data_IF_890885287497
#
_entry.id   IF_890885287497
#
_cell.length_a   1.000
_cell.length_b   1.000
_cell.length_c   1.000
_cell.angle_alpha   90.00
_cell.angle_beta   90.00
_cell.angle_gamma   90.00
#
_symmetry.space_group_name_H-M   'P 1'
#
loop_
_entity.id
_entity.type
_entity.pdbx_description
1 polymer ?
#
# COMPACT_ATOMS: atom_id res chain seq x y z
N UNK A 1 0.84 20.79 -15.19
CA UNK A 1 1.59 19.84 -13.74
C UNK A 1 1.42 19.05 -13.11
N UNK A 2 0.28 18.58 -12.64
CA UNK A 2 -0.19 17.11 -12.13
C UNK A 2 0.09 16.16 -12.87
N UNK A 3 -0.50 16.52 -14.74
CA UNK A 3 0.17 15.00 -15.87
C UNK A 3 1.52 15.20 -15.63
N UNK A 4 2.03 16.44 -16.08
CA UNK A 4 3.63 16.43 -16.21
C UNK A 4 4.65 15.67 -15.40
N UNK A 5 4.25 15.62 -13.81
CA UNK A 5 4.76 14.93 -12.90
C UNK A 5 4.28 13.58 -12.74
N UNK A 6 3.29 13.40 -13.31
CA UNK A 6 2.95 11.58 -13.57
C UNK A 6 3.83 11.02 -14.75
N UNK A 7 3.67 12.04 -15.69
CA UNK A 7 4.37 11.15 -16.78
C UNK A 7 5.91 11.51 -16.92
N UNK A 8 6.77 12.58 -15.84
CA UNK A 8 8.19 11.89 -15.36
C UNK A 8 8.14 10.97 -14.48
N UNK A 9 7.33 10.92 -13.62
CA UNK A 9 7.37 9.69 -12.48
C UNK A 9 6.89 8.29 -13.25
N UNK A 10 6.16 8.00 -14.19
CA UNK A 10 6.18 7.11 -15.06
C UNK A 10 7.27 6.62 -15.80
N UNK A 11 8.45 7.92 -16.30
CA UNK A 11 9.44 7.62 -16.45
C UNK A 11 10.64 7.07 -15.61
N UNK A 12 10.41 7.01 -14.65
CA UNK A 12 11.47 6.55 -13.40
C UNK A 12 12.14 7.79 -12.70
N UNK A 13 11.44 8.85 -12.95
CA UNK A 13 12.31 9.80 -12.09
C UNK A 13 11.61 10.16 -11.68
N UNK A 14 12.08 11.06 -9.97
CA UNK A 14 11.19 11.26 -8.80
C UNK A 14 11.60 13.04 -9.16
N UNK A 15 11.03 13.30 -9.58
CA UNK A 15 11.06 14.90 -9.75
C UNK A 15 11.24 16.34 -8.24
N UNK A 16 11.62 16.76 -8.71
CA UNK A 16 11.51 18.11 -7.64
C UNK A 16 10.29 18.94 -8.07
N UNK A 17 9.67 20.02 -7.82
CA UNK A 17 8.82 20.83 -7.62
C UNK A 17 9.62 21.95 -8.98
N UNK A 18 10.33 22.13 -8.46
CA UNK A 18 11.31 23.29 -9.92
C UNK A 18 11.40 22.65 -11.17
N UNK A 19 12.34 21.13 -11.32
CA UNK A 19 11.93 20.40 -12.57
C UNK A 19 10.47 20.16 -13.07
N UNK A 20 9.22 19.53 -12.08
CA UNK A 20 8.24 19.94 -12.93
C UNK A 20 8.22 21.33 -13.33
N UNK A 21 7.92 21.92 -13.00
CA UNK A 21 7.73 24.45 -13.34
C UNK A 21 8.35 24.31 -14.88
N UNK A 22 9.82 23.53 -14.70
CA UNK A 22 10.37 23.89 -16.09
C UNK A 22 9.79 22.75 -17.20
N UNK A 23 9.68 21.50 -16.87
CA UNK A 23 8.69 20.87 -18.06
C UNK A 23 7.81 20.67 -18.14
N UNK A 24 6.49 21.68 -17.77
CA UNK A 24 5.39 22.13 -17.15
C UNK A 24 5.20 23.70 -18.31
N UNK A 25 5.99 24.23 -18.18
CA UNK A 25 6.70 25.53 -18.97
C UNK A 25 5.89 26.84 -18.02
N UNK A 26 5.66 26.37 -16.54
CA UNK A 26 5.06 27.32 -15.52
C UNK A 26 6.32 28.11 -14.70
N UNK A 27 5.80 29.03 -14.28
CA UNK A 27 7.02 29.66 -13.26
C UNK A 27 7.01 29.07 -12.07
N UNK A 28 8.49 28.70 -11.57
CA UNK A 28 8.71 28.43 -9.99
C UNK A 28 7.81 28.23 -9.09
N UNK A 29 7.48 29.75 -8.85
CA UNK A 29 6.67 30.44 -8.23
C UNK A 29 4.60 30.03 -8.18
N UNK A 30 4.26 29.57 -9.67
CA UNK A 30 3.28 29.43 -9.40
C UNK A 30 3.35 27.68 -9.15
N UNK A 31 4.48 26.69 -9.63
CA UNK A 31 4.73 25.50 -9.22
C UNK A 31 4.48 25.37 -7.94
N UNK A 32 5.20 25.89 -6.67
CA UNK A 32 5.41 25.74 -5.34
C UNK A 32 3.84 26.23 -4.53
N UNK A 33 3.11 27.32 -5.93
CA UNK A 33 1.70 27.62 -4.71
C UNK A 33 1.06 26.34 -4.95
N UNK A 34 1.09 25.29 -5.94
CA UNK A 34 0.31 24.27 -6.08
C UNK A 34 1.02 22.88 -5.49
N UNK A 35 1.81 22.90 -5.15
CA UNK A 35 2.90 21.97 -4.64
C UNK A 35 4.08 22.54 -3.74
N UNK A 36 3.67 22.90 -2.68
CA UNK A 36 4.58 23.32 -1.12
C UNK A 36 5.66 22.70 -0.98
N UNK A 37 5.86 21.15 -1.28
CA UNK A 37 7.32 20.76 -1.21
C UNK A 37 7.45 19.75 -2.33
N UNK A 38 8.45 18.88 -2.36
CA UNK A 38 8.62 17.46 -3.30
C UNK A 38 7.45 16.40 -2.49
N UNK A 39 7.48 16.11 -1.48
CA UNK A 39 6.52 15.22 -0.65
C UNK A 39 4.93 15.76 -1.18
N UNK A 40 4.29 16.77 -1.50
CA UNK A 40 3.08 17.54 -1.49
C UNK A 40 3.42 16.71 -3.06
N UNK A 41 4.00 16.86 -3.99
CA UNK A 41 3.73 16.80 -5.35
C UNK A 41 4.12 15.36 -5.49
N UNK A 42 4.73 14.61 -4.91
CA UNK A 42 4.73 13.08 -4.89
C UNK A 42 3.40 12.57 -4.50
N UNK A 43 2.68 13.28 -3.48
CA UNK A 43 2.06 12.81 -3.08
C UNK A 43 0.53 12.47 -3.72
N UNK A 44 0.33 13.75 -3.87
CA UNK A 44 -0.76 14.09 -5.38
C UNK A 44 -0.78 13.00 -6.35
N UNK A 45 0.64 12.84 -7.02
CA UNK A 45 0.61 11.93 -8.22
C UNK A 45 0.04 10.31 -7.97
N UNK A 46 0.69 9.84 -6.47
CA UNK A 46 0.92 8.37 -5.95
C UNK A 46 -0.93 8.44 -5.81
N UNK A 47 -1.46 9.62 -5.72
CA UNK A 47 -3.18 9.76 -5.37
C UNK A 47 -3.55 9.47 -6.16
N UNK A 48 -3.52 9.79 -7.50
CA UNK A 48 -3.94 9.84 -9.19
C UNK A 48 -3.64 8.56 -9.40
N UNK A 49 -2.26 7.95 -9.32
CA UNK A 49 -2.27 6.55 -9.51
C UNK A 49 -2.87 5.43 -8.77
N UNK A 50 -3.21 5.80 -7.17
CA UNK A 50 -4.46 4.82 -6.58
C UNK A 50 -5.80 5.29 -6.96
N UNK A 51 -6.17 6.05 -7.40
CA UNK A 51 -7.61 6.50 -7.53
C UNK A 51 -8.73 5.46 -7.82
N UNK A 52 -9.13 4.81 -8.61
CA UNK A 52 -9.52 3.51 -8.56
C UNK A 52 -9.49 2.57 -7.36
N UNK A 53 -8.91 2.19 -6.44
CA UNK A 53 -8.52 1.46 -5.60
C UNK A 53 -8.55 2.20 -4.42
N UNK A 54 -8.66 3.20 -4.32
CA UNK A 54 -9.25 3.86 -3.18
C UNK A 54 -10.23 4.52 -2.72
N UNK A 55 -11.56 3.81 -3.52
CA UNK A 55 -12.53 3.70 -3.71
C UNK A 55 -13.41 2.41 -3.71
N UNK A 56 -12.54 1.28 -3.74
CA UNK A 56 -13.24 0.05 -4.04
C UNK A 56 -14.15 -0.55 -2.67
N UNK A 57 -14.81 -0.87 -2.93
CA UNK A 57 -15.23 -1.66 -2.33
C UNK A 57 -16.14 -2.81 -2.25
N UNK A 58 -16.22 -3.54 -1.97
CA UNK A 58 -17.13 -5.15 -2.01
C UNK A 58 -18.28 -5.25 -1.05
N UNK A 59 -19.30 -6.18 -1.81
CA UNK A 59 -20.68 -6.65 -1.47
C UNK A 59 -20.05 -8.16 -0.70
N UNK A 60 -19.45 -8.94 -0.71
CA UNK A 60 -19.28 -10.18 -0.45
C UNK A 60 -19.32 -9.98 1.34
N UNK A 61 -19.99 -11.04 1.93
CA UNK A 61 -19.72 -11.11 3.47
C UNK A 61 -18.47 -11.85 3.81
N UNK A 62 -17.99 -12.87 2.85
CA UNK A 62 -16.78 -13.23 2.87
C UNK A 62 -15.49 -12.65 3.20
N UNK A 63 -14.63 -12.63 3.90
CA UNK A 63 -13.66 -12.00 4.25
C UNK A 63 -12.13 -12.32 3.41
N UNK A 64 -12.15 -13.40 2.83
CA UNK A 64 -10.93 -14.04 2.34
C UNK A 64 -11.36 -13.84 0.82
N UNK A 65 -12.86 -13.74 0.56
CA UNK A 65 -13.25 -13.65 -0.88
C UNK A 65 -13.37 -11.71 -1.09
N UNK A 66 -13.27 -11.13 -0.41
CA UNK A 66 -13.16 -9.76 -0.52
C UNK A 66 -11.81 -9.30 -0.40
N UNK A 67 -11.19 -9.77 0.30
CA UNK A 67 -9.03 -9.53 0.04
C UNK A 67 -8.80 -10.11 -1.23
N UNK A 68 -9.19 -10.98 -1.94
CA UNK A 68 -8.99 -11.05 -3.22
C UNK A 68 -9.62 -10.31 -4.52
N UNK A 69 -10.72 -9.93 -4.09
CA UNK A 69 -11.54 -9.02 -5.16
C UNK A 69 -10.94 -7.31 -5.25
N UNK A 70 -10.10 -7.52 -3.31
CA UNK A 70 -9.20 -5.72 -3.41
C UNK A 70 -7.97 -6.14 -4.10
N UNK A 71 -7.15 -7.31 -4.28
CA UNK A 71 -6.05 -7.70 -5.16
C UNK A 71 -6.28 -7.44 -6.44
N UNK A 72 -7.27 -8.48 -6.53
CA UNK A 72 -8.24 -8.37 -8.29
C UNK A 72 -8.09 -7.11 -9.19
N UNK A 73 -8.70 -5.90 -8.11
CA UNK A 73 -9.12 -4.55 -8.61
C UNK A 73 -7.63 -3.87 -8.47
N UNK A 74 -6.61 -3.82 -6.89
CA UNK A 74 -5.70 -3.67 -7.14
C UNK A 74 -4.36 -3.44 -7.99
N UNK A 75 -4.01 -4.88 -8.06
CA UNK A 75 -2.52 -5.43 -8.91
C UNK A 75 -2.59 -4.56 -10.18
N UNK A 76 -3.06 -4.71 -11.24
CA UNK A 76 -3.29 -4.36 -12.44
C UNK A 76 -2.86 -2.78 -12.25
N UNK A 77 -3.49 -1.91 -11.55
CA UNK A 77 -3.42 -0.68 -11.16
C UNK A 77 -2.10 -0.33 -10.94
N UNK A 78 -1.88 -1.01 -9.91
CA UNK A 78 -0.30 -1.39 -9.02
C UNK A 78 0.77 -1.01 -10.33
N UNK A 79 0.37 -2.31 -11.22
CA UNK A 79 1.31 -2.23 -11.92
C UNK A 79 1.18 -1.53 -13.40
N UNK A 80 0.45 -0.70 -13.54
CA UNK A 80 0.17 0.20 -14.62
C UNK A 80 1.15 1.33 -13.99
N UNK A 81 1.13 1.50 -12.86
CA UNK A 81 1.58 2.42 -12.21
C UNK A 81 2.97 2.08 -11.11
N UNK A 82 3.56 0.80 -12.09
CA UNK A 82 4.85 0.31 -11.16
C UNK A 82 5.67 1.49 -11.33
N UNK A 83 6.55 2.33 -11.72
CA UNK A 83 7.09 3.40 -12.13
C UNK A 83 7.14 4.63 -11.37
N UNK A 84 6.10 4.79 -10.82
CA UNK A 84 5.72 5.66 -10.22
C UNK A 84 5.52 5.58 -8.71
N UNK A 85 5.05 4.28 -8.09
CA UNK A 85 5.13 4.06 -7.01
C UNK A 85 6.52 3.47 -6.40
N UNK A 86 7.65 3.15 -7.62
CA UNK A 86 8.89 2.60 -7.21
C UNK A 86 9.61 4.26 -7.10
N UNK A 87 9.34 5.29 -7.64
CA UNK A 87 10.03 6.55 -7.46
C UNK A 87 9.34 7.05 -6.20
N UNK A 88 8.34 7.14 -6.05
CA UNK A 88 8.01 7.46 -4.47
C UNK A 88 8.48 6.47 -3.42
N UNK A 89 8.82 4.92 -3.72
CA UNK A 89 9.26 4.09 -2.78
C UNK A 89 10.72 5.12 -2.62
N UNK A 90 11.81 5.19 -3.77
CA UNK A 90 13.16 5.49 -3.81
C UNK A 90 12.52 7.09 -2.91
N UNK A 91 11.69 8.29 -2.62
CA UNK A 91 11.69 8.76 -2.24
C UNK A 91 11.87 9.06 -0.61
N UNK A 92 10.76 7.78 -0.06
CA UNK A 92 10.76 7.34 0.97
C UNK A 92 12.43 6.99 1.84
N UNK A 93 12.54 6.17 0.99
CA UNK A 93 14.08 5.57 1.68
C UNK A 93 15.15 6.53 1.77
N UNK A 94 15.02 7.83 0.43
CA UNK A 94 16.17 8.83 0.26
C UNK A 94 15.93 9.63 1.63
N UNK A 95 14.73 9.76 2.14
CA UNK A 95 14.04 11.09 2.96
C UNK A 95 14.67 10.03 4.79
N UNK A 96 14.35 8.89 4.63
CA UNK A 96 14.85 8.50 5.37
C UNK A 96 16.42 7.98 6.35
N UNK A 97 17.28 8.22 4.86
CA UNK A 97 18.42 8.08 5.34
C UNK A 97 19.30 9.32 5.46
N UNK A 98 18.67 10.52 4.77
CA UNK A 98 19.03 11.86 5.02
C UNK A 98 18.55 12.22 6.39
N UNK A 99 17.31 11.45 7.06
CA UNK A 99 17.25 11.82 8.62
C UNK A 99 18.06 11.65 9.31
N UNK A 100 18.09 9.90 9.05
CA UNK A 100 19.33 9.44 9.94
C UNK A 100 20.76 10.03 9.79
N UNK A 101 21.05 10.99 8.66
CA UNK A 101 22.38 11.31 8.30
C UNK A 101 21.88 12.99 9.00
N UNK A 102 20.68 13.12 9.55
CA UNK A 102 21.06 15.05 9.85
C UNK A 102 21.05 15.28 8.75
N UNK A 103 20.36 15.47 7.32
CA UNK A 103 20.56 16.29 6.57
C UNK A 103 19.21 16.47 5.60
N UNK A 104 18.29 15.82 6.92
CA UNK A 104 16.97 16.64 5.62
C UNK A 104 16.32 17.79 5.39
N UNK A 105 17.08 18.18 6.68
CA UNK A 105 16.27 20.02 7.26
C UNK A 105 15.15 19.81 7.60
N UNK A 106 14.31 20.79 6.76
CA UNK A 106 12.96 21.11 7.02
C UNK A 106 11.96 20.12 6.13
N UNK A 107 12.60 19.37 5.30
CA UNK A 107 11.50 18.90 4.59
C UNK A 107 10.65 17.88 4.69
N UNK A 108 9.11 18.27 4.45
CA UNK A 108 8.28 17.82 4.90
C UNK A 108 7.93 15.92 4.68
N UNK A 109 8.01 15.33 5.81
CA UNK A 109 7.63 13.78 5.35
C UNK A 109 7.12 12.94 5.12
N UNK A 110 7.25 12.55 3.70
CA UNK A 110 6.75 11.20 2.90
C UNK A 110 6.03 10.68 3.44
N UNK A 111 4.49 10.71 3.59
CA UNK A 111 3.86 9.23 4.40
C UNK A 111 2.94 8.53 3.28
N UNK A 112 2.99 7.21 3.99
CA UNK A 112 2.40 6.20 3.11
C UNK A 112 1.06 5.61 3.96
N UNK A 113 -0.12 5.64 3.25
CA UNK A 113 -1.16 5.09 4.37
C UNK A 113 -2.55 4.83 4.11
N UNK A 114 -2.72 4.81 2.47
CA UNK A 114 -4.25 4.17 2.16
C UNK A 114 -3.86 3.04 2.31
N UNK A 115 -3.16 1.76 1.93
CA UNK A 115 -3.45 0.65 2.60
C UNK A 115 -3.69 0.01 3.92
N UNK A 116 -3.37 0.98 4.81
CA UNK A 116 -4.07 0.61 6.07
C UNK A 116 -5.71 0.31 6.37
N UNK A 117 -6.13 1.46 5.57
CA UNK A 117 -7.35 1.29 5.48
C UNK A 117 -8.33 0.57 4.62
N UNK A 118 -7.54 0.28 3.02
CA UNK A 118 -8.10 -0.42 2.39
C UNK A 118 -8.44 -2.04 2.53
N UNK A 119 -6.90 -2.20 3.70
CA UNK A 119 -7.14 -3.62 4.17
C UNK A 119 -8.18 -4.14 5.13
N UNK A 120 -8.04 -3.21 6.24
CA UNK A 120 -9.11 -3.14 6.98
C UNK A 120 -10.31 -3.49 6.43
N UNK A 121 -10.67 -2.40 5.37
CA UNK A 121 -12.01 -2.71 5.03
C UNK A 121 -12.32 -4.01 4.06
N UNK A 122 -11.65 -4.76 3.63
CA UNK A 122 -11.44 -5.81 2.73
C UNK A 122 -11.61 -7.04 4.23
N UNK A 123 -11.11 -6.78 5.35
CA UNK A 123 -11.38 -7.75 6.53
C UNK A 123 -12.36 -7.85 7.12
N UNK A 124 -13.14 -6.83 7.16
CA UNK A 124 -13.83 -5.77 7.64
C UNK A 124 -15.01 -7.01 8.54
N UNK A 125 -15.41 -8.05 7.58
CA UNK A 125 -16.71 -9.56 8.13
C UNK A 125 -15.90 -9.71 9.18
N UNK A 126 -14.62 -9.86 9.47
CA UNK A 126 -13.72 -10.40 11.04
C UNK A 126 -13.37 -9.48 12.24
N UNK A 127 -13.90 -8.20 11.84
CA UNK A 127 -14.40 -7.48 12.66
C UNK A 127 -15.51 -7.92 13.90
N UNK A 128 -15.43 -8.56 14.96
CA UNK A 128 -16.41 -8.94 16.24
C UNK A 128 -15.92 -10.77 16.09
N UNK A 129 -15.34 -10.97 14.91
CA UNK A 129 -14.91 -12.64 14.78
C UNK A 129 -13.68 -12.55 15.32
N UNK A 130 -12.64 -11.87 15.18
CA UNK A 130 -11.58 -12.07 15.95
C UNK A 130 -10.95 -10.68 17.31
N UNK A 131 -10.15 -11.30 18.09
CA UNK A 131 -9.59 -9.99 18.74
C UNK A 131 -9.17 -8.93 18.21
N UNK A 132 -8.90 -8.08 18.53
CA UNK A 132 -8.73 -6.54 18.10
C UNK A 132 -7.46 -6.87 17.92
N UNK A 133 -6.46 -7.38 18.73
CA UNK A 133 -4.97 -7.74 18.53
C UNK A 133 -4.85 -8.95 16.94
N UNK A 134 -6.01 -9.45 16.83
CA UNK A 134 -5.35 -10.27 15.63
C UNK A 134 -5.79 -9.55 14.51
N UNK A 135 -6.99 -9.13 14.26
CA UNK A 135 -7.88 -8.33 13.17
C UNK A 135 -6.19 -7.34 13.35
N UNK A 136 -5.73 -6.63 13.86
CA UNK A 136 -4.61 -5.92 13.81
C UNK A 136 -3.46 -6.24 13.22
N UNK A 137 -3.13 -7.78 13.77
CA UNK A 137 -1.97 -8.39 12.94
C UNK A 137 -1.89 -9.15 11.60
N UNK A 138 -3.73 -9.32 11.16
CA UNK A 138 -3.61 -9.78 9.73
C UNK A 138 -3.88 -8.66 8.91
N UNK A 139 -4.31 -7.63 9.19
CA UNK A 139 -3.87 -5.96 8.70
C UNK A 139 -2.71 -5.69 8.56
N UNK A 140 -2.09 -6.16 9.11
CA UNK A 140 -0.42 -5.78 9.05
C UNK A 140 -0.16 -7.15 8.44
N UNK A 141 -0.03 -7.84 8.17
CA UNK A 141 0.25 -9.37 7.37
C UNK A 141 0.24 -8.86 5.91
N UNK A 142 -1.60 -8.89 6.05
CA UNK A 142 -1.66 -8.33 4.52
C UNK A 142 -0.98 -7.26 3.86
N UNK A 143 -0.19 -6.33 4.54
CA UNK A 143 0.36 -5.06 4.58
C UNK A 143 1.87 -5.57 3.95
N UNK A 144 2.35 -6.46 4.13
CA UNK A 144 3.57 -7.12 3.49
C UNK A 144 3.61 -7.40 2.18
N UNK A 145 2.22 -7.71 1.78
CA UNK A 145 2.06 -8.45 0.39
C UNK A 145 1.32 -7.80 -0.36
N UNK A 146 0.76 -6.32 -0.20
CA UNK A 146 0.00 -5.01 -0.79
C UNK A 146 0.35 -4.53 -1.39
N UNK A 147 0.87 -3.97 -1.97
CA UNK A 147 1.63 -2.60 -2.71
C UNK A 147 3.01 -2.96 -3.67
N UNK A 148 3.50 -1.70 -4.36
CA UNK A 148 5.05 -2.13 -5.05
C UNK A 148 6.01 -2.82 -4.64
N UNK A 149 5.96 -3.21 -3.07
CA UNK A 149 6.85 -4.28 -2.50
C UNK A 149 6.79 -5.42 -2.80
N UNK A 150 5.55 -5.91 -3.48
CA UNK A 150 5.31 -7.37 -3.62
C UNK A 150 5.92 -7.51 -5.47
N UNK A 151 5.67 -6.42 -5.82
CA UNK A 151 6.02 -6.36 -7.53
C UNK A 151 7.72 -6.67 -7.47
N UNK A 152 8.23 -5.75 -6.82
CA UNK A 152 10.24 -6.04 -6.55
C UNK A 152 10.54 -7.61 -5.99
N UNK A 153 9.75 -7.76 -5.03
CA UNK A 153 9.87 -8.98 -4.82
C UNK A 153 9.46 -10.24 -5.67
N UNK A 154 8.32 -10.17 -6.46
CA UNK A 154 8.00 -11.58 -7.20
C UNK A 154 8.52 -11.39 -8.43
N UNK A 155 8.21 -10.27 -9.37
CA UNK A 155 9.18 -9.95 -10.81
C UNK A 155 10.56 -9.61 -10.36
N UNK A 156 10.68 -8.52 -9.67
CA UNK A 156 12.93 -8.09 -9.58
C UNK A 156 13.81 -9.29 -9.36
N UNK A 157 12.83 -9.79 -8.23
CA UNK A 157 14.12 -11.06 -7.52
C UNK A 157 13.66 -12.37 -7.99
N UNK A 158 12.22 -12.44 -7.73
CA UNK A 158 11.98 -14.04 -8.37
C UNK A 158 12.10 -14.33 -10.12
N UNK A 159 11.78 -12.95 -10.89
CA UNK A 159 11.15 -12.84 -12.09
C UNK A 159 9.80 -13.40 -12.32
N UNK A 160 8.83 -13.10 -11.70
CA UNK A 160 7.81 -13.71 -12.28
C UNK A 160 6.75 -13.05 -12.99
N UNK A 161 6.14 -13.10 -14.03
CA UNK A 161 5.11 -12.53 -14.53
C UNK A 161 4.19 -11.78 -13.88
N UNK A 162 3.30 -11.17 -14.71
CA UNK A 162 2.08 -10.53 -13.86
C UNK A 162 1.01 -11.16 -13.48
N UNK A 163 0.78 -12.45 -14.18
CA UNK A 163 -0.28 -13.95 -13.71
C UNK A 163 0.41 -14.47 -12.53
N UNK A 164 1.58 -14.97 -12.76
CA UNK A 164 1.98 -15.85 -11.62
C UNK A 164 2.40 -14.69 -10.25
N UNK A 165 2.60 -13.52 -10.54
CA UNK A 165 2.79 -12.56 -9.38
C UNK A 165 1.29 -12.25 -8.91
N UNK A 166 0.22 -12.06 -9.46
CA UNK A 166 -0.92 -11.94 -8.90
C UNK A 166 -1.35 -13.13 -7.91
N UNK A 167 -1.00 -14.80 -8.89
CA UNK A 167 -1.52 -15.78 -8.50
C UNK A 167 -0.75 -16.31 -7.36
N UNK A 168 0.27 -15.89 -7.06
CA UNK A 168 1.32 -16.06 -5.46
C UNK A 168 0.77 -15.12 -4.69
N UNK A 169 0.78 -13.56 -5.32
CA UNK A 169 0.65 -12.53 -3.87
C UNK A 169 -1.12 -12.99 -3.20
N UNK A 170 -2.23 -13.69 -3.94
CA UNK A 170 -3.39 -14.15 -3.40
C UNK A 170 -3.42 -15.17 -2.97
N UNK A 171 -2.43 -16.30 -3.36
CA UNK A 171 -2.81 -17.38 -2.37
C UNK A 171 -2.01 -17.43 -1.35
N UNK A 172 -1.26 -16.11 -1.11
CA UNK A 172 -0.47 -15.89 -0.02
C UNK A 172 -1.77 -14.75 1.01
N UNK A 173 -2.24 -14.59 0.96
CA UNK A 173 -2.74 -13.45 1.15
C UNK A 173 -4.51 -14.08 1.47
N UNK A 174 -5.06 -15.16 1.11
CA UNK A 174 -5.75 -16.23 1.39
C UNK A 174 -5.43 -16.88 2.54
N UNK A 175 -4.27 -17.44 2.55
CA UNK A 175 -3.44 -18.20 3.38
C UNK A 175 -3.23 -17.59 4.68
N UNK A 176 -2.82 -15.91 5.09
CA UNK A 176 -3.02 -15.60 6.26
C UNK A 176 -4.73 -15.01 6.60
N UNK A 177 -5.32 -15.05 6.18
CA UNK A 177 -6.87 -14.87 6.24
C UNK A 177 -7.50 -16.13 7.00
N UNK A 178 -7.18 -17.60 6.07
CA UNK A 178 -7.47 -18.87 6.63
C UNK A 178 -6.95 -19.08 7.94
N UNK A 179 -5.62 -19.12 8.43
CA UNK A 179 -4.77 -18.62 9.26
C UNK A 179 -4.69 -18.05 10.80
N UNK A 180 -5.73 -16.76 10.50
CA UNK A 180 -6.25 -15.79 11.53
C UNK A 180 -7.72 -16.59 11.54
N UNK A 181 -8.75 -17.05 10.68
CA UNK A 181 -9.82 -17.52 11.52
C UNK A 181 -9.17 -18.40 11.73
N UNK A 182 -8.50 -20.08 11.82
CA UNK A 182 -8.39 -20.71 12.12
C UNK A 182 -8.20 -20.62 14.04
N UNK A 183 -7.27 -19.65 13.78
CA UNK A 183 -6.32 -19.27 15.24
C UNK A 183 -7.62 -18.66 16.35
N UNK A 184 -8.55 -18.06 16.09
CA UNK A 184 -9.80 -17.63 16.55
C UNK A 184 -10.47 -18.95 16.89
N UNK A 185 -10.94 -19.72 16.43
CA UNK A 185 -11.86 -21.32 16.77
C UNK A 185 -11.12 -21.77 17.90
N UNK A 186 -9.51 -22.03 17.37
CA UNK A 186 -8.67 -22.86 18.66
C UNK A 186 -8.99 -22.15 20.24
N UNK A 187 -8.50 -20.77 20.47
CA UNK A 187 -8.41 -19.50 21.37
C UNK A 187 -10.11 -19.76 22.02
N UNK A 188 -10.81 -19.70 21.09
CA UNK A 188 -12.36 -19.95 21.81
C UNK A 188 -13.08 -21.39 21.95
N UNK A 189 -11.84 -22.50 21.64
CA UNK A 189 -12.56 -23.44 21.92
C UNK A 189 -11.67 -24.53 22.92
N UNK A 190 -10.76 -23.98 24.13
CA UNK A 190 -10.14 -24.60 25.01
C UNK A 190 -11.35 -24.39 26.34
N UNK A 191 -11.35 -25.36 26.69
CA UNK A 191 -12.15 -25.09 28.38
C UNK A 191 -11.40 -24.54 28.96
N UNK A 192 -11.67 -23.92 29.77
CA UNK A 192 -11.26 -23.14 31.37
C UNK A 192 -10.88 -24.35 32.21
N UNK A 193 -9.21 -24.88 32.03
CA UNK A 193 -9.05 -25.87 33.31
C UNK A 193 -9.62 -25.84 34.46
N UNK A 194 -9.48 -24.44 34.83
CA UNK A 194 -10.58 -24.20 36.72
C UNK A 194 -11.94 -24.75 36.47
N UNK A 195 -13.13 -25.05 35.42
CA UNK A 195 -14.49 -25.32 35.39
C UNK A 195 -14.50 -26.99 35.90
N UNK A 196 -13.41 -27.83 35.67
CA UNK A 196 -14.04 -29.04 35.62
C UNK A 196 -13.28 -29.67 37.92
N UNK A 197 -13.38 -28.53 38.64
CA UNK A 197 -13.30 -28.80 39.79
C UNK A 197 -14.26 -28.10 40.77
N UNK A 198 -15.31 -28.71 40.61
CA UNK A 198 -16.19 -28.19 41.87
C UNK A 198 -17.55 -29.19 41.29
#
# INVERSE_FOLDING_TARGET
MLETATRLMQAGVTPSVSEVAEAAEVSRATAYRYFPSQSALVQAVVDEGLGPILTWQSTSADAERRVAELFDTAMPRIEAFEATFKAALKLSLDQWARRQAGTLGGEPAFTRGHRIDLLKDAIAPLEGRLLPRDFKRLAQALSLIFGVEVLIVLKDIWGLDSRRTRAVAQWAAGALVRAAVAESVDEGGSPDPKAVMK
#
